data_IF_071717955520
#
_entry.id   IF_071717955520
#
_cell.length_a   1.000
_cell.length_b   1.000
_cell.length_c   1.000
_cell.angle_alpha   90.00
_cell.angle_beta   90.00
_cell.angle_gamma   90.00
#
_symmetry.space_group_name_H-M   'P 1'
#
loop_
_entity.id
_entity.type
_entity.pdbx_description
1 polymer ?
#
# COMPACT_ATOMS: atom_id res chain seq x y z
N UNK A 1 -33.97 19.86 -31.21
CA UNK A 1 -32.59 20.17 -31.09
C UNK A 1 -32.15 18.86 -30.41
N UNK A 2 -31.26 17.95 -31.09
CA UNK A 2 -30.47 17.05 -30.03
C UNK A 2 -29.29 17.66 -29.54
N UNK A 3 -29.10 17.81 -28.26
CA UNK A 3 -27.96 18.00 -27.49
C UNK A 3 -26.79 16.77 -28.38
N UNK A 4 -25.38 17.36 -28.96
CA UNK A 4 -24.74 16.63 -30.03
C UNK A 4 -23.71 16.10 -28.02
N UNK A 5 -23.28 14.88 -28.35
CA UNK A 5 -23.00 14.11 -27.53
C UNK A 5 -21.05 14.73 -28.18
N UNK A 6 -20.40 15.60 -27.27
CA UNK A 6 -19.29 15.41 -27.38
C UNK A 6 -18.50 14.45 -27.40
N UNK A 7 -17.98 13.84 -28.60
CA UNK A 7 -16.85 12.55 -28.16
C UNK A 7 -15.66 13.18 -28.01
N UNK A 8 -15.02 12.52 -26.87
CA UNK A 8 -14.52 13.07 -26.28
C UNK A 8 -12.97 12.31 -26.78
N UNK A 9 -11.63 12.79 -27.15
CA UNK A 9 -10.67 12.41 -27.95
C UNK A 9 -10.05 11.20 -27.33
N UNK A 10 -9.65 9.71 -27.88
CA UNK A 10 -8.90 8.45 -27.25
C UNK A 10 -8.01 9.14 -26.13
N UNK A 11 -7.41 9.96 -26.53
CA UNK A 11 -5.79 10.79 -25.36
C UNK A 11 -5.77 11.46 -24.48
N UNK A 12 -7.48 11.96 -24.01
CA UNK A 12 -7.73 12.67 -23.27
C UNK A 12 -8.54 11.50 -22.14
N UNK A 13 -8.91 10.50 -22.80
CA UNK A 13 -9.19 9.37 -21.43
C UNK A 13 -8.59 9.01 -20.76
N UNK A 14 -7.57 8.73 -21.73
CA UNK A 14 -6.08 8.01 -20.76
C UNK A 14 -5.27 8.66 -19.86
N UNK A 15 -5.11 9.82 -20.17
CA UNK A 15 -4.28 11.02 -19.09
C UNK A 15 -5.99 10.98 -17.60
N UNK A 16 -6.72 10.71 -17.78
CA UNK A 16 -7.79 10.95 -16.89
C UNK A 16 -8.01 9.50 -16.13
N UNK A 17 -7.78 8.50 -16.56
CA UNK A 17 -7.36 7.07 -16.08
C UNK A 17 -5.92 6.86 -15.08
N UNK A 18 -4.66 7.05 -15.71
CA UNK A 18 -3.99 6.74 -14.75
C UNK A 18 -4.00 8.29 -13.90
N UNK A 19 -4.13 9.57 -13.91
CA UNK A 19 -4.72 10.33 -13.06
C UNK A 19 -5.57 9.98 -11.44
N UNK A 20 -6.78 9.53 -12.26
CA UNK A 20 -7.55 8.87 -10.82
C UNK A 20 -6.88 7.81 -10.39
N UNK A 21 -5.86 7.25 -10.61
CA UNK A 21 -5.45 6.12 -9.60
C UNK A 21 -4.47 6.58 -9.06
N UNK A 22 -3.67 7.80 -9.21
CA UNK A 22 -2.55 8.45 -8.70
C UNK A 22 -3.31 8.88 -6.92
N UNK A 23 -4.36 9.57 -7.48
CA UNK A 23 -5.25 10.21 -6.36
C UNK A 23 -5.37 9.35 -5.58
N UNK A 24 -5.26 10.55 -3.74
CA UNK A 24 -5.17 9.03 -2.52
C UNK A 24 -6.60 8.85 -2.55
N UNK A 25 -7.75 9.59 -3.21
CA UNK A 25 -9.17 9.03 -2.52
C UNK A 25 -9.79 7.70 -3.00
N UNK A 26 -9.79 8.06 -4.86
CA UNK A 26 -10.12 6.74 -5.53
C UNK A 26 -8.71 5.46 -4.90
N UNK A 27 -7.57 5.55 -4.10
CA UNK A 27 -7.16 4.05 -4.27
C UNK A 27 -7.51 4.05 -2.59
N UNK A 28 -7.74 5.13 -1.43
CA UNK A 28 -8.22 4.64 -0.44
C UNK A 28 -9.40 3.87 -0.63
N UNK A 29 -10.46 4.03 -1.07
CA UNK A 29 -12.04 3.76 -1.12
C UNK A 29 -11.59 1.82 -1.91
N UNK A 30 -10.62 2.53 -2.76
CA UNK A 30 -11.15 0.38 -3.36
C UNK A 30 -9.64 -0.26 -2.34
N UNK A 31 -9.10 0.34 -1.51
CA UNK A 31 -8.27 -0.59 -0.39
C UNK A 31 -9.41 -0.51 0.95
N UNK A 32 -10.32 0.47 1.10
CA UNK A 32 -11.43 -0.13 1.98
C UNK A 32 -12.27 -0.75 2.01
N UNK A 33 -13.16 -1.09 0.79
CA UNK A 33 -13.76 -1.49 0.23
C UNK A 33 -13.32 -3.37 0.47
N UNK A 34 -12.27 -3.50 -0.02
CA UNK A 34 -11.26 -4.64 -0.16
C UNK A 34 -11.32 -5.26 0.71
N UNK A 35 -10.83 -4.47 2.17
CA UNK A 35 -10.63 -4.33 3.81
C UNK A 35 -11.19 -5.04 4.33
N UNK A 36 -13.08 -3.82 4.05
CA UNK A 36 -14.33 -4.54 4.59
C UNK A 36 -14.54 -6.13 4.30
N UNK A 37 -14.45 -6.20 2.74
CA UNK A 37 -15.17 -7.36 1.98
C UNK A 37 -16.77 -7.60 2.54
N UNK A 38 -17.14 -6.17 2.01
CA UNK A 38 -18.90 -6.12 1.90
C UNK A 38 -19.43 -4.90 1.48
N UNK A 39 -20.11 -4.90 0.77
CA UNK A 39 -21.21 -4.10 0.28
C UNK A 39 -21.07 -2.67 1.63
N UNK A 40 -21.00 -1.90 1.31
CA UNK A 40 -20.68 -0.35 2.01
C UNK A 40 -21.69 0.87 1.26
N UNK A 41 -22.26 1.73 2.68
CA UNK A 41 -23.08 2.85 2.00
C UNK A 41 -21.92 3.95 1.82
N UNK A 42 -22.57 4.81 1.10
CA UNK A 42 -21.50 5.83 0.60
C UNK A 42 -20.96 6.93 1.74
N UNK A 43 -21.72 6.85 2.91
CA UNK A 43 -21.76 8.14 3.78
C UNK A 43 -20.03 7.23 4.39
N UNK A 44 -20.23 5.37 4.98
CA UNK A 44 -19.37 5.29 5.75
C UNK A 44 -17.83 5.30 4.79
N UNK A 45 -18.09 4.68 3.54
CA UNK A 45 -17.05 5.19 2.89
C UNK A 45 -16.20 7.09 2.66
N UNK A 46 -16.87 7.88 2.40
CA UNK A 46 -16.70 9.41 2.61
C UNK A 46 -16.16 9.63 4.10
N UNK A 47 -16.71 8.96 5.18
CA UNK A 47 -16.28 9.18 6.11
C UNK A 47 -14.77 8.72 6.33
N UNK A 48 -14.49 7.25 5.98
CA UNK A 48 -13.70 6.53 6.32
C UNK A 48 -12.19 7.42 5.27
N UNK A 49 -12.51 8.01 4.08
CA UNK A 49 -11.43 8.92 3.13
C UNK A 49 -11.39 10.14 3.66
N UNK A 50 -12.13 10.57 4.74
CA UNK A 50 -12.25 12.26 4.86
C UNK A 50 -12.57 12.91 3.91
N UNK A 51 -13.97 12.91 3.15
CA UNK A 51 -14.57 13.31 2.17
C UNK A 51 -16.30 14.07 2.25
N UNK A 52 -16.60 14.69 1.42
CA UNK A 52 -17.97 15.36 1.70
C UNK A 52 -18.43 13.77 0.78
N UNK A 53 -19.74 13.51 0.91
CA UNK A 53 -21.03 12.56 0.17
C UNK A 53 -20.47 12.84 -1.18
N UNK A 54 -20.81 14.06 -1.44
CA UNK A 54 -20.93 14.95 -3.05
C UNK A 54 -19.74 14.34 -3.89
N UNK A 55 -18.33 14.34 -3.31
CA UNK A 55 -16.80 14.06 -3.70
C UNK A 55 -17.10 12.62 -3.53
N UNK A 56 -17.18 12.35 -2.87
CA UNK A 56 -17.05 10.32 -2.56
C UNK A 56 -17.91 10.12 -3.62
N UNK A 57 -19.10 10.39 -3.95
CA UNK A 57 -20.53 9.70 -4.69
C UNK A 57 -19.55 10.01 -6.74
N UNK A 58 -19.16 11.21 -6.46
CA UNK A 58 -18.50 11.53 -8.17
C UNK A 58 -17.19 10.73 -8.16
N UNK A 59 -16.34 10.40 -7.00
CA UNK A 59 -15.49 9.21 -7.19
C UNK A 59 -15.69 7.92 -7.76
N UNK A 60 -16.69 7.69 -6.53
CA UNK A 60 -17.20 6.40 -7.11
C UNK A 60 -17.69 6.09 -8.53
N UNK A 61 -18.89 7.19 -8.84
CA UNK A 61 -19.02 6.99 -10.32
C UNK A 61 -17.67 6.97 -11.75
N UNK A 62 -16.59 7.49 -11.13
CA UNK A 62 -15.72 7.43 -11.63
C UNK A 62 -15.01 5.78 -11.67
N UNK A 63 -15.08 5.22 -10.48
CA UNK A 63 -14.76 3.81 -10.46
C UNK A 63 -15.21 2.55 -11.65
N UNK A 64 -16.78 3.24 -10.83
CA UNK A 64 -17.91 2.82 -11.61
C UNK A 64 -17.97 2.52 -13.30
N UNK A 65 -17.26 3.89 -13.84
CA UNK A 65 -17.19 3.71 -15.27
C UNK A 65 -16.02 3.27 -15.43
N UNK A 66 -14.85 2.80 -14.50
CA UNK A 66 -13.84 2.05 -14.86
C UNK A 66 -14.03 0.44 -14.67
N UNK A 67 -15.59 0.20 -13.96
CA UNK A 67 -15.73 -1.22 -13.72
C UNK A 67 -15.46 -1.64 -12.96
N UNK A 68 -14.41 -1.02 -11.44
CA UNK A 68 -13.82 -1.21 -10.71
C UNK A 68 -15.00 -1.55 -9.15
N UNK A 69 -16.08 -0.74 -9.47
CA UNK A 69 -16.87 -0.57 -8.15
C UNK A 69 -18.10 -0.87 -8.54
N UNK A 70 -18.99 -1.59 -7.83
CA UNK A 70 -20.90 -1.42 -8.44
C UNK A 70 -21.61 -1.18 -7.68
N UNK A 71 -22.50 -0.38 -7.64
CA UNK A 71 -23.94 -0.21 -7.23
C UNK A 71 -24.76 -0.79 -7.22
N UNK A 72 -25.51 -1.53 -5.74
CA UNK A 72 -26.54 -2.41 -5.50
C UNK A 72 -27.55 -0.87 -5.14
N UNK A 73 -28.21 -1.16 -6.09
CA UNK A 73 -29.82 -0.18 -5.29
C UNK A 73 -30.77 -1.25 -4.64
N UNK A 74 -31.23 -0.60 -2.98
CA UNK A 74 -31.87 -1.56 -2.13
C UNK A 74 -32.78 0.03 -1.96
N UNK A 75 -33.63 0.57 -3.01
CA UNK A 75 -34.78 1.57 -2.87
C UNK A 75 -34.25 2.49 -2.95
N UNK A 76 -33.73 3.60 -2.02
CA UNK A 76 -33.27 5.09 -2.52
C UNK A 76 -31.69 4.86 -1.85
N UNK A 77 -31.12 4.09 -0.96
CA UNK A 77 -30.27 3.69 -0.78
C UNK A 77 -28.59 3.37 -1.91
N UNK A 78 -27.96 3.29 -2.06
CA UNK A 78 -26.46 3.15 -2.81
C UNK A 78 -25.72 2.50 -1.75
N UNK A 79 -25.91 0.92 -2.06
CA UNK A 79 -24.68 -0.09 -1.63
C UNK A 79 -23.68 0.01 -2.69
N UNK A 80 -22.44 0.36 -1.97
CA UNK A 80 -21.21 0.09 -2.75
C UNK A 80 -20.49 -1.73 -2.69
N UNK A 81 -20.39 -1.84 -3.39
CA UNK A 81 -18.72 -2.90 -3.62
C UNK A 81 -18.14 -2.77 -4.49
N UNK A 82 -16.45 -3.84 -4.45
CA UNK A 82 -16.16 -4.14 -5.35
C UNK A 82 -16.47 -4.81 -6.70
N UNK A 83 -16.01 -4.57 -7.81
CA UNK A 83 -16.39 -5.57 -9.34
C UNK A 83 -15.29 -6.54 -8.99
N UNK A 84 -15.24 -7.98 -9.29
CA UNK A 84 -14.15 -8.69 -9.35
C UNK A 84 -12.56 -8.08 -9.66
N UNK A 85 -12.83 -7.45 -10.97
CA UNK A 85 -11.45 -6.71 -11.56
C UNK A 85 -11.50 -5.39 -10.50
N UNK A 86 -12.01 -4.95 -9.66
CA UNK A 86 -11.81 -4.06 -8.75
C UNK A 86 -11.35 -4.85 -7.90
N UNK A 87 -11.74 -6.06 -6.77
CA UNK A 87 -10.98 -6.71 -6.38
C UNK A 87 -9.20 -7.29 -6.66
N UNK A 88 -9.24 -7.43 -7.51
CA UNK A 88 -7.58 -7.93 -8.05
C UNK A 88 -7.04 -6.18 -8.48
N UNK A 89 -7.52 -5.41 -8.87
CA UNK A 89 -6.95 -4.02 -8.64
C UNK A 89 -6.66 -3.25 -6.94
N UNK A 90 -7.80 -3.41 -6.57
CA UNK A 90 -7.22 -3.10 -5.29
C UNK A 90 -6.25 -4.60 -4.38
N UNK A 91 -6.36 -5.40 -4.76
CA UNK A 91 -4.87 -6.79 -4.21
C UNK A 91 -3.81 -6.18 -5.06
N UNK A 92 -3.40 -5.89 -6.27
CA UNK A 92 -2.24 -5.11 -6.45
C UNK A 92 -1.84 -3.74 -5.88
N UNK A 93 -2.70 -2.70 -6.00
CA UNK A 93 -2.63 -1.67 -4.53
C UNK A 93 -1.99 -1.63 -3.25
N UNK A 94 -2.59 -2.85 -2.84
CA UNK A 94 -2.33 -3.65 -1.39
C UNK A 94 -0.65 -3.42 -1.24
N UNK A 95 -0.45 -4.60 -2.14
CA UNK A 95 0.93 -5.15 -2.69
C UNK A 95 1.66 -4.05 -2.89
N UNK A 96 1.39 -2.97 -4.11
CA UNK A 96 2.34 -2.21 -3.97
C UNK A 96 2.60 -1.41 -2.60
N UNK A 97 2.09 -1.08 -1.81
CA UNK A 97 1.89 -0.46 -0.75
C UNK A 97 2.20 -1.17 0.63
N UNK A 98 2.39 -2.38 0.45
CA UNK A 98 3.63 -3.30 1.18
C UNK A 98 4.60 -3.40 0.77
N UNK A 99 4.92 -3.70 -0.45
CA UNK A 99 7.09 -3.26 -1.22
C UNK A 99 6.99 -1.49 -1.23
N UNK A 100 7.20 -0.74 -0.93
CA UNK A 100 7.01 0.73 -0.75
C UNK A 100 7.23 0.74 0.88
N UNK A 101 6.45 0.40 2.12
CA UNK A 101 7.12 0.00 3.37
C UNK A 101 8.00 -0.89 3.40
N UNK A 102 8.82 -2.20 2.92
CA UNK A 102 9.59 -2.68 2.80
C UNK A 102 10.72 -1.45 2.49
N UNK A 103 10.67 -0.91 1.60
CA UNK A 103 11.61 -0.41 0.55
C UNK A 103 11.98 0.93 2.01
N UNK A 104 11.18 1.37 2.98
CA UNK A 104 11.13 2.46 3.79
C UNK A 104 12.14 1.88 4.99
N UNK A 105 11.64 0.59 5.13
CA UNK A 105 12.43 -0.16 6.09
C UNK A 105 14.13 -0.39 5.78
N UNK A 106 14.23 -0.76 4.70
CA UNK A 106 15.48 -0.78 3.79
C UNK A 106 16.45 0.38 4.14
N UNK A 107 15.55 1.54 4.01
CA UNK A 107 16.69 2.66 4.13
C UNK A 107 16.58 3.15 5.15
N UNK A 108 15.65 2.49 6.03
CA UNK A 108 16.14 3.10 7.76
C UNK A 108 17.02 1.60 8.09
N UNK A 109 17.48 0.62 7.72
CA UNK A 109 18.52 0.11 8.11
C UNK A 109 19.73 0.29 7.46
N UNK A 110 19.72 0.62 6.35
CA UNK A 110 20.84 1.76 5.90
C UNK A 110 21.36 2.84 6.49
N UNK A 111 21.00 3.51 6.40
CA UNK A 111 20.99 4.79 7.86
C UNK A 111 21.44 4.00 9.13
N UNK A 112 20.91 3.19 10.19
CA UNK A 112 21.53 2.93 10.73
C UNK A 112 22.60 2.06 10.87
N UNK A 113 22.94 1.31 9.50
CA UNK A 113 24.47 0.92 9.40
C UNK A 113 25.28 2.04 8.73
N UNK A 114 24.87 3.38 8.19
CA UNK A 114 25.82 4.23 7.66
C UNK A 114 26.33 4.92 9.41
N UNK A 115 25.19 5.29 10.20
CA UNK A 115 25.50 6.23 11.13
C UNK A 115 26.18 5.16 12.54
N UNK A 116 25.94 4.03 12.55
CA UNK A 116 26.22 3.53 14.05
C UNK A 116 27.14 2.31 13.56
N UNK A 117 27.61 1.62 12.47
CA UNK A 117 28.24 0.83 12.36
C UNK A 117 29.19 1.15 11.25
N UNK A 118 29.34 1.69 10.14
CA UNK A 118 30.19 1.83 9.28
C UNK A 118 31.30 2.90 9.46
N UNK A 119 32.30 1.99 9.30
CA UNK A 119 33.77 2.24 9.71
C UNK A 119 34.16 2.71 11.16
N UNK A 120 33.43 1.71 12.05
CA UNK A 120 33.68 2.59 13.43
C UNK A 120 34.35 0.86 13.88
N UNK A 121 34.82 0.51 15.04
CA UNK A 121 35.39 -0.29 15.63
C UNK A 121 33.94 -0.89 16.30
N UNK A 122 34.58 -1.94 16.74
CA UNK A 122 33.33 -2.86 17.22
C UNK A 122 33.36 -2.69 18.93
N UNK A 123 34.52 -2.05 19.34
CA UNK A 123 34.19 -1.67 20.17
C UNK A 123 34.15 -0.34 20.77
N UNK A 124 33.82 0.42 19.68
CA UNK A 124 32.97 1.68 19.58
C UNK A 124 31.27 1.95 19.57
N UNK A 125 30.83 0.62 18.78
CA UNK A 125 29.24 0.51 18.93
C UNK A 125 28.69 0.51 20.26
N UNK A 126 27.24 0.58 20.33
CA UNK A 126 26.38 0.40 21.16
C UNK A 126 25.67 -0.42 20.51
N UNK A 127 26.09 -1.51 20.54
CA UNK A 127 25.68 -2.94 20.24
C UNK A 127 24.12 -3.10 20.61
N UNK A 128 23.54 -2.98 22.09
CA UNK A 128 22.85 -3.21 21.85
C UNK A 128 21.74 -2.17 21.87
N UNK A 129 21.96 -0.73 21.70
CA UNK A 129 20.93 -0.12 21.24
C UNK A 129 20.86 -1.01 19.35
N UNK A 130 21.86 -0.91 18.68
CA UNK A 130 22.04 -1.42 17.29
C UNK A 130 21.15 -2.50 17.27
N UNK A 131 21.48 -3.57 18.42
CA UNK A 131 20.19 -4.80 17.85
C UNK A 131 18.98 -4.35 18.40
N UNK A 132 18.70 -3.53 18.89
CA UNK A 132 17.60 -3.24 19.32
C UNK A 132 16.38 -2.80 18.34
N UNK A 133 17.73 -1.94 17.89
CA UNK A 133 16.81 -0.99 16.29
C UNK A 133 16.29 -2.01 15.22
N UNK A 134 17.65 -3.01 15.14
CA UNK A 134 17.41 -3.69 13.82
C UNK A 134 16.39 -4.92 14.35
N UNK A 135 16.61 -5.52 15.87
CA UNK A 135 15.05 -6.69 15.93
C UNK A 135 14.02 -5.76 15.66
N UNK A 136 13.36 -4.55 15.98
CA UNK A 136 12.12 -3.65 15.81
C UNK A 136 12.05 -4.20 14.44
N UNK A 137 12.83 -3.26 13.49
CA UNK A 137 12.61 -3.75 12.01
C UNK A 137 12.25 -5.03 11.52
N UNK A 138 12.72 -6.09 12.25
CA UNK A 138 12.67 -7.44 11.46
C UNK A 138 11.17 -8.44 12.39
N UNK A 139 10.84 -7.83 13.38
CA UNK A 139 9.49 -8.10 13.74
C UNK A 139 8.47 -7.32 13.07
N UNK A 140 8.61 -6.14 12.40
CA UNK A 140 7.79 -5.35 11.89
C UNK A 140 7.68 -6.02 10.28
N UNK A 141 9.10 -6.67 9.61
CA UNK A 141 9.15 -7.34 8.15
C UNK A 141 8.57 -8.68 8.30
N UNK A 142 8.45 -9.48 9.30
CA UNK A 142 7.90 -10.50 10.06
C UNK A 142 6.63 -10.55 9.71
N UNK A 143 6.38 -9.45 10.71
CA UNK A 143 4.52 -9.44 10.50
C UNK A 143 4.07 -8.60 9.44
N UNK A 144 4.73 -8.21 8.43
CA UNK A 144 4.15 -7.79 6.93
C UNK A 144 3.97 -8.73 5.89
N UNK A 145 5.39 -9.38 6.38
CA UNK A 145 5.17 -10.61 5.42
C UNK A 145 4.32 -12.21 5.15
N UNK A 146 3.74 -12.32 6.72
CA UNK A 146 2.52 -13.29 6.84
C UNK A 146 1.82 -13.15 6.08
N UNK A 147 1.49 -14.78 5.51
CA UNK A 147 0.40 -14.76 4.79
C UNK A 147 0.11 -13.82 3.63
N UNK A 148 1.41 -13.12 2.75
CA UNK A 148 1.40 -11.86 1.89
C UNK A 148 1.87 -12.73 0.68
N UNK A 149 1.45 -12.04 -0.63
CA UNK A 149 2.38 -12.19 -1.85
C UNK A 149 3.41 -12.44 -1.56
N UNK A 150 4.06 -13.53 -2.68
CA UNK A 150 5.01 -14.40 -2.98
C UNK A 150 6.29 -13.38 -3.28
N UNK A 151 6.02 -12.05 -4.00
CA UNK A 151 6.99 -10.80 -4.36
C UNK A 151 7.61 -9.94 -2.93
N UNK A 152 6.48 -10.05 -2.09
CA UNK A 152 6.68 -9.33 -0.61
C UNK A 152 7.37 -10.10 0.12
N UNK A 153 7.29 -11.52 -0.05
CA UNK A 153 7.74 -12.42 1.45
C UNK A 153 8.97 -12.50 0.67
N UNK A 154 9.62 -12.73 -0.79
CA UNK A 154 10.68 -13.07 -1.07
C UNK A 154 11.65 -11.53 -0.83
N UNK A 155 11.68 -10.48 -0.90
CA UNK A 155 11.50 -9.09 -0.67
C UNK A 155 12.19 -9.65 0.58
N UNK A 156 10.91 -9.12 1.79
CA UNK A 156 11.53 -9.59 3.00
C UNK A 156 12.19 -10.28 3.12
N UNK A 157 12.11 -11.67 3.22
CA UNK A 157 13.42 -12.68 3.19
C UNK A 157 14.81 -12.21 3.31
N UNK A 158 15.13 -11.28 1.65
CA UNK A 158 15.95 -10.59 1.36
C UNK A 158 16.49 -9.75 2.44
N UNK A 159 15.87 -8.71 2.82
CA UNK A 159 16.22 -7.64 3.57
C UNK A 159 16.01 -8.56 5.42
N UNK A 160 15.83 -9.16 5.89
CA UNK A 160 15.93 -10.45 7.32
C UNK A 160 17.67 -11.09 7.12
N UNK A 161 17.75 -11.40 5.80
CA UNK A 161 19.01 -12.24 6.11
C UNK A 161 19.80 -10.86 6.25
N UNK A 162 20.00 -9.90 5.45
CA UNK A 162 20.93 -8.95 5.36
C UNK A 162 20.72 -7.95 6.87
N UNK A 163 19.53 -7.94 7.46
CA UNK A 163 19.57 -7.77 8.90
C UNK A 163 20.53 -8.57 9.64
N UNK A 164 20.64 -9.98 9.39
CA UNK A 164 21.09 -11.30 10.28
C UNK A 164 22.50 -10.70 9.85
N UNK A 165 23.16 -10.25 8.40
CA UNK A 165 24.11 -10.85 8.49
C UNK A 165 25.06 -9.34 9.25
N UNK A 166 24.43 -8.18 9.05
CA UNK A 166 24.51 -7.12 10.23
C UNK A 166 24.71 -7.14 11.39
N UNK A 167 23.91 -7.95 11.81
CA UNK A 167 24.08 -8.44 13.36
C UNK A 167 25.18 -9.09 13.59
N UNK A 168 25.47 -10.28 12.76
CA UNK A 168 26.47 -11.09 12.58
C UNK A 168 27.74 -10.13 12.68
N UNK A 169 27.83 -8.83 12.39
CA UNK A 169 29.46 -8.19 11.86
C UNK A 169 29.58 -7.48 13.32
N UNK A 170 28.15 -6.79 13.80
CA UNK A 170 28.52 -5.93 14.68
C UNK A 170 28.78 -7.01 16.44
N UNK A 171 28.17 -8.39 16.40
CA UNK A 171 28.63 -9.36 17.45
C UNK A 171 29.72 -9.98 16.96
N UNK A 172 30.58 -9.93 15.90
CA UNK A 172 31.64 -10.54 15.50
C UNK A 172 31.41 -12.22 15.34
N UNK A 173 30.13 -12.49 15.02
CA UNK A 173 30.07 -13.44 14.35
C UNK A 173 30.23 -13.92 12.79
N UNK A 174 30.01 -15.02 12.53
CA UNK A 174 30.20 -15.38 11.09
C UNK A 174 28.85 -14.78 10.26
N UNK A 175 28.66 -14.55 8.68
CA UNK A 175 27.57 -14.21 8.56
C UNK A 175 27.03 -15.81 8.28
N UNK A 176 25.48 -15.41 7.98
CA UNK A 176 24.59 -17.00 7.47
C UNK A 176 24.19 -16.97 6.67
#
# INVERSE_FOLDING_TARGET
MYKSEETMSPQKENEDFYSLFLQEKPRKILVYLKKENKQLYIAMISKNVNATYAHTFNVLKRLEKLNLVSFKESGRIKLVKLTELGEEVAKVILNLMDLLKLGKMENELIKIYESEIKGKLREQMDKEQIAKQINRLKTEIIELSKDNQLNVVVTAKKLLKRMDDILAEVFGFPPG
#
